data_IF_041015392261
#
_entry.id   IF_041015392261
#
_cell.length_a   1.000
_cell.length_b   1.000
_cell.length_c   1.000
_cell.angle_alpha   90.00
_cell.angle_beta   90.00
_cell.angle_gamma   90.00
#
_symmetry.space_group_name_H-M   'P 1'
#
loop_
_entity.id
_entity.type
_entity.pdbx_description
1 polymer ?
#
# COMPACT_ATOMS: atom_id res chain seq x y z
N UNK A 1 27.95 -1.39 16.47
CA UNK A 1 27.15 0.50 16.87
C UNK A 1 26.14 0.00 15.86
N UNK A 2 24.69 -0.12 16.35
CA UNK A 2 23.90 -0.13 15.72
C UNK A 2 23.33 1.63 15.35
N UNK A 3 22.71 1.77 14.19
CA UNK A 3 22.55 2.90 13.59
C UNK A 3 21.20 3.79 14.03
N UNK A 4 20.67 3.41 14.99
CA UNK A 4 19.40 4.21 15.50
C UNK A 4 18.29 3.39 16.07
N UNK A 5 17.17 3.94 16.42
CA UNK A 5 16.07 2.89 16.86
C UNK A 5 14.25 2.27 15.62
N UNK A 6 14.44 1.68 15.65
CA UNK A 6 13.01 1.76 14.76
C UNK A 6 11.93 2.76 15.44
N UNK A 7 11.42 3.69 14.13
CA UNK A 7 10.48 4.64 14.80
C UNK A 7 9.38 4.03 15.24
N UNK A 8 9.08 3.96 16.55
CA UNK A 8 7.33 3.54 17.33
C UNK A 8 6.58 4.79 17.64
N UNK A 9 6.99 6.17 17.99
CA UNK A 9 6.59 7.70 17.60
C UNK A 9 5.03 7.52 16.53
N UNK A 10 4.24 7.66 17.23
CA UNK A 10 2.94 7.52 15.89
C UNK A 10 2.75 6.57 15.09
N UNK A 11 2.98 5.15 15.43
CA UNK A 11 2.82 3.84 15.01
C UNK A 11 1.72 3.45 15.56
N UNK A 12 0.70 3.41 14.48
CA UNK A 12 -0.83 3.11 14.90
C UNK A 12 -1.51 1.47 14.54
N UNK A 13 -0.43 1.04 13.82
CA UNK A 13 -1.09 -0.43 13.07
C UNK A 13 -0.08 -1.55 12.60
N UNK A 14 0.04 -2.63 12.31
CA UNK A 14 0.91 -3.66 12.47
C UNK A 14 0.82 -4.80 11.81
N UNK A 15 0.45 -5.21 10.35
CA UNK A 15 0.00 -6.40 9.82
C UNK A 15 1.56 -7.06 10.18
N UNK A 16 1.29 -8.23 10.78
CA UNK A 16 2.82 -9.22 10.86
C UNK A 16 2.35 -10.67 10.67
N UNK A 17 2.50 -11.63 11.78
CA UNK A 17 2.19 -12.92 11.56
C UNK A 17 0.76 -13.64 11.81
N UNK A 18 0.24 -12.73 12.60
CA UNK A 18 -0.98 -13.59 13.11
C UNK A 18 -2.40 -13.22 12.01
N UNK A 19 -2.29 -14.17 11.73
CA UNK A 19 -3.50 -14.11 10.61
C UNK A 19 -4.15 -15.70 10.65
N UNK A 20 -5.46 -15.49 10.69
CA UNK A 20 -6.83 -16.60 11.19
C UNK A 20 -7.72 -16.38 10.10
N UNK A 21 -8.10 -17.20 9.60
CA UNK A 21 -9.47 -17.24 8.36
C UNK A 21 -9.07 -16.58 7.70
N UNK A 22 -9.83 -15.29 7.42
CA UNK A 22 -9.51 -14.64 6.14
C UNK A 22 -9.02 -12.97 6.90
N UNK A 23 -8.68 -13.15 8.40
CA UNK A 23 -8.19 -11.72 9.05
C UNK A 23 -6.56 -11.62 9.00
N UNK A 24 -6.67 -10.68 8.70
CA UNK A 24 -5.00 -10.81 8.77
C UNK A 24 -4.90 -9.19 9.94
N UNK A 25 -4.84 -9.94 11.65
CA UNK A 25 -4.70 -9.25 12.64
C UNK A 25 -3.79 -8.16 12.69
N UNK A 26 -4.14 -6.71 12.89
CA UNK A 26 -3.21 -5.72 14.03
C UNK A 26 -2.70 -6.45 14.90
N UNK A 27 -1.17 -6.25 15.47
CA UNK A 27 -0.52 -6.42 16.33
C UNK A 27 -0.52 -5.53 17.67
N UNK A 28 -1.50 -4.41 16.56
CA UNK A 28 -1.77 -3.62 18.19
C UNK A 28 -3.02 -3.33 18.53
N UNK A 29 -3.38 -4.66 18.22
CA UNK A 29 -5.43 -4.70 18.59
C UNK A 29 -5.98 -3.58 17.87
N UNK A 30 -6.42 -2.75 17.15
CA UNK A 30 -6.60 -1.75 16.50
C UNK A 30 -7.28 -2.25 15.08
N UNK A 31 -7.18 -2.25 13.76
CA UNK A 31 -7.86 -2.52 12.76
C UNK A 31 -7.26 -3.49 12.20
N UNK A 32 -7.79 -4.32 11.95
CA UNK A 32 -7.28 -5.75 11.30
C UNK A 32 -8.12 -5.42 9.90
N UNK A 33 -7.02 -6.25 8.84
CA UNK A 33 -7.13 -5.96 7.32
C UNK A 33 -7.68 -7.30 6.87
N UNK A 34 -9.03 -7.37 6.13
CA UNK A 34 -9.52 -8.26 5.66
C UNK A 34 -8.85 -9.45 4.36
N UNK A 35 -8.54 -10.21 4.11
CA UNK A 35 -7.97 -11.04 3.08
C UNK A 35 -8.84 -11.61 2.14
N UNK A 36 -9.12 -11.89 1.01
CA UNK A 36 -9.56 -12.19 -0.15
C UNK A 36 -8.78 -13.97 -0.54
N UNK A 37 -8.78 -14.62 0.02
CA UNK A 37 -8.43 -16.11 -0.69
C UNK A 37 -6.79 -15.95 -0.38
N UNK A 38 -6.42 -14.99 0.64
CA UNK A 38 -4.73 -15.03 0.84
C UNK A 38 -4.16 -16.33 1.76
N UNK A 39 -2.80 -16.94 2.39
CA UNK A 39 -2.74 -17.69 2.51
C UNK A 39 -1.47 -17.73 3.34
N UNK A 40 -1.37 -17.70 4.89
CA UNK A 40 0.10 -17.76 5.67
C UNK A 40 0.95 -18.91 4.74
N UNK A 41 2.14 -18.49 4.48
CA UNK A 41 3.11 -19.21 3.63
C UNK A 41 4.46 -18.72 3.93
N UNK A 42 4.40 -16.92 4.56
CA UNK A 42 5.46 -16.67 4.71
C UNK A 42 5.64 -16.71 6.67
N UNK A 43 6.58 -16.25 7.04
CA UNK A 43 7.24 -15.76 8.60
C UNK A 43 6.58 -14.10 8.29
N UNK A 44 5.42 -13.84 9.67
CA UNK A 44 5.45 -12.71 9.70
C UNK A 44 4.58 -11.70 8.42
N UNK A 45 4.03 -12.61 6.94
CA UNK A 45 3.16 -11.81 6.52
C UNK A 45 2.43 -12.85 5.72
N UNK A 46 1.69 -12.70 4.56
CA UNK A 46 0.91 -13.53 3.68
C UNK A 46 1.64 -13.56 2.05
N UNK A 47 1.60 -14.83 1.24
CA UNK A 47 1.50 -14.67 0.21
C UNK A 47 0.48 -14.85 -1.02
N UNK A 48 0.17 -13.85 -1.29
CA UNK A 48 -0.64 -13.99 -2.34
C UNK A 48 -0.98 -13.93 -3.87
N UNK A 49 -2.06 -15.17 -4.47
CA UNK A 49 -1.51 -16.08 -5.59
C UNK A 49 -3.23 -15.62 -6.42
N UNK A 50 -3.65 -14.69 -7.08
CA UNK A 50 -5.61 -14.27 -7.11
C UNK A 50 -5.98 -14.01 -5.90
N UNK A 51 -5.52 -13.31 -5.02
CA UNK A 51 -5.86 -12.93 -3.84
C UNK A 51 -5.30 -11.86 -3.36
N UNK A 52 -5.76 -10.83 -2.57
CA UNK A 52 -5.66 -9.35 -1.94
C UNK A 52 -5.92 -9.50 -0.46
N UNK A 53 -5.29 -8.42 0.37
CA UNK A 53 -5.87 -8.02 1.60
C UNK A 53 -6.40 -6.22 1.40
N UNK A 54 -7.05 -5.95 2.15
CA UNK A 54 -8.08 -4.59 2.29
C UNK A 54 -7.50 -4.08 3.56
N UNK A 55 -7.29 -3.01 4.33
CA UNK A 55 -7.12 -2.74 5.13
C UNK A 55 -7.54 -1.02 4.96
N UNK A 56 -9.02 -1.44 5.62
CA UNK A 56 -10.07 -0.31 6.03
C UNK A 56 -9.29 1.02 6.45
N UNK A 57 -9.68 2.00 6.20
CA UNK A 57 -9.26 3.44 6.96
C UNK A 57 -10.97 3.79 7.05
N UNK A 58 -11.93 3.84 6.10
CA UNK A 58 -13.10 4.31 6.46
C UNK A 58 -14.55 3.80 6.27
N UNK A 59 -14.40 2.37 6.16
CA UNK A 59 -15.93 2.07 6.31
C UNK A 59 -16.17 1.11 7.57
N UNK A 60 -15.89 2.02 8.90
CA UNK A 60 -16.04 1.13 9.72
C UNK A 60 -17.49 1.87 10.47
N UNK A 61 -18.48 2.67 10.08
CA UNK A 61 -19.42 2.80 10.58
C UNK A 61 -19.34 4.49 11.56
N UNK A 62 -19.68 4.34 12.83
CA UNK A 62 -19.70 5.18 13.56
C UNK A 62 -18.62 5.86 14.19
N UNK A 63 -16.97 5.09 14.24
CA UNK A 63 -15.97 5.30 14.64
C UNK A 63 -15.38 5.11 13.15
N UNK A 64 -14.17 6.04 13.14
CA UNK A 64 -13.61 5.43 11.75
C UNK A 64 -11.99 5.30 12.70
N UNK A 65 -10.92 4.99 13.09
CA UNK A 65 -9.73 5.03 13.84
C UNK A 65 -9.03 5.58 12.65
N UNK A 66 -8.66 5.13 11.35
CA UNK A 66 -7.64 6.22 10.38
C UNK A 66 -7.94 6.98 9.92
N UNK A 67 -9.02 8.06 10.55
CA UNK A 67 -9.19 9.12 9.65
C UNK A 67 -8.34 10.18 9.41
N UNK A 68 -7.11 10.03 10.42
CA UNK A 68 -6.06 10.88 10.18
C UNK A 68 -5.33 10.27 8.92
N UNK A 69 -5.59 9.24 8.31
CA UNK A 69 -4.83 9.31 6.60
C UNK A 69 -5.03 10.25 5.81
N UNK A 70 -6.58 11.13 5.81
CA UNK A 70 -6.61 12.02 5.01
C UNK A 70 -6.17 13.12 5.19
N UNK A 71 -4.86 13.13 5.59
CA UNK A 71 -4.35 14.29 5.96
C UNK A 71 -2.54 13.95 6.17
N UNK A 72 -2.32 12.84 6.58
CA UNK A 72 -0.97 12.67 6.66
C UNK A 72 -0.58 10.61 6.75
N UNK A 73 0.06 10.27 6.59
CA UNK A 73 0.64 9.09 6.62
C UNK A 73 1.80 8.54 6.35
N UNK A 74 2.35 7.39 6.91
CA UNK A 74 3.02 6.37 5.97
C UNK A 74 2.77 5.33 6.17
N UNK A 75 2.59 4.42 4.80
CA UNK A 75 2.47 3.35 4.97
C UNK A 75 3.58 2.72 4.24
N UNK A 76 4.19 1.54 5.53
CA UNK A 76 5.52 0.65 4.79
C UNK A 76 5.28 -0.68 4.91
N UNK A 77 5.88 -1.23 3.85
CA UNK A 77 5.83 -3.09 3.36
C UNK A 77 7.01 -3.46 3.02
N UNK A 78 7.67 -4.48 3.34
CA UNK A 78 8.11 -5.45 2.50
C UNK A 78 7.52 -6.23 2.29
N UNK A 79 8.05 -6.75 0.80
CA UNK A 79 7.29 -7.46 -0.30
C UNK A 79 8.31 -8.16 -1.48
N UNK A 80 7.86 -8.98 -1.80
CA UNK A 80 8.89 -9.95 -3.02
C UNK A 80 7.73 -10.37 -4.01
N UNK A 81 8.17 -10.51 -4.97
CA UNK A 81 7.77 -10.58 -6.58
C UNK A 81 7.67 -12.12 -6.53
N UNK A 82 7.05 -12.94 -6.44
CA UNK A 82 7.50 -14.54 -6.68
C UNK A 82 7.35 -14.88 -8.75
N UNK A 83 6.36 -14.06 -9.06
CA UNK A 83 6.20 -14.66 -10.65
C UNK A 83 6.11 -13.58 -11.55
N UNK A 84 6.78 -13.73 -12.83
CA UNK A 84 6.55 -12.65 -13.85
C UNK A 84 4.98 -12.39 -14.05
N UNK A 85 4.46 -11.46 -13.86
CA UNK A 85 2.83 -11.46 -14.45
C UNK A 85 3.38 -11.85 -16.01
N UNK A 86 2.02 -12.30 -16.74
CA UNK A 86 1.59 -12.63 -17.84
C UNK A 86 1.78 -10.59 -18.66
N UNK A 87 2.00 -10.79 -19.85
CA UNK A 87 1.79 -9.55 -20.18
C UNK A 87 0.36 -9.20 -20.69
N UNK A 88 -0.45 -9.93 -21.18
CA UNK A 88 -2.25 -9.60 -20.69
C UNK A 88 -2.72 -9.34 -19.41
N UNK A 89 -1.43 -9.53 -18.31
CA UNK A 89 -2.38 -9.41 -17.03
C UNK A 89 -1.24 -7.90 -16.15
N UNK A 90 -0.27 -7.35 -17.18
CA UNK A 90 0.82 -6.10 -16.50
C UNK A 90 -0.03 -5.12 -17.21
N UNK A 91 0.11 -4.34 -16.22
CA UNK A 91 0.50 -4.22 -15.23
C UNK A 91 -0.13 -4.43 -13.55
N UNK A 92 0.35 -5.41 -12.84
CA UNK A 92 0.02 -5.75 -11.64
C UNK A 92 -0.23 -4.96 -10.37
N UNK A 93 -1.18 -4.48 -9.80
CA UNK A 93 -1.23 -3.42 -8.45
C UNK A 93 -0.20 -4.60 -7.10
N UNK A 94 0.94 -3.96 -6.63
CA UNK A 94 0.96 -4.29 -5.72
C UNK A 94 0.88 -3.73 -4.34
N UNK A 95 0.62 -2.60 -4.15
CA UNK A 95 0.35 -2.09 -2.92
C UNK A 95 -0.53 -0.28 -3.48
N UNK A 96 -1.74 0.19 -2.98
CA UNK A 96 -1.56 1.18 -2.64
C UNK A 96 -2.54 1.91 -1.70
N UNK A 97 -3.34 3.11 -2.66
CA UNK A 97 -4.37 3.74 -1.11
C UNK A 97 -5.90 4.00 -2.42
N UNK A 98 -6.75 3.63 -1.80
CA UNK A 98 -8.33 3.88 -2.25
C UNK A 98 -8.92 4.79 -1.70
N UNK A 99 -9.84 5.62 -2.76
CA UNK A 99 -10.41 6.59 -2.41
C UNK A 99 -12.45 5.96 -2.15
N UNK A 100 -12.87 6.51 -1.09
CA UNK A 100 -14.41 6.13 -1.05
C UNK A 100 -15.57 6.63 -2.20
N UNK A 101 -15.49 6.50 -3.36
CA UNK A 101 -15.89 7.01 -4.75
C UNK A 101 -16.69 5.73 -5.58
N UNK A 102 -17.51 6.05 -6.18
CA UNK A 102 -18.46 5.15 -6.81
C UNK A 102 -17.58 4.02 -7.76
N UNK A 103 -16.46 4.19 -7.92
CA UNK A 103 -15.76 3.75 -8.44
C UNK A 103 -13.94 2.92 -8.17
N UNK A 104 -14.43 3.66 -6.64
CA UNK A 104 -12.48 2.47 -5.50
C UNK A 104 -11.79 3.61 -6.26
N UNK A 105 -11.66 4.48 -6.78
CA UNK A 105 -10.52 5.21 -7.51
C UNK A 105 -9.08 4.90 -6.75
N UNK A 106 -8.20 4.10 -7.19
CA UNK A 106 -6.74 4.57 -6.77
C UNK A 106 -6.48 5.96 -6.44
N UNK A 107 -5.98 6.00 -5.72
CA UNK A 107 -5.56 7.56 -4.91
C UNK A 107 -4.32 7.57 -5.87
N UNK A 108 -3.42 7.16 -5.08
CA UNK A 108 -1.72 6.52 -5.79
C UNK A 108 -1.14 5.00 -5.21
N UNK A 109 -0.45 4.39 -6.07
CA UNK A 109 -0.01 3.41 -5.57
C UNK A 109 1.27 2.95 -6.18
N UNK A 110 1.78 1.50 -5.75
CA UNK A 110 3.04 1.18 -6.85
C UNK A 110 2.37 -0.41 -7.29
N UNK A 111 2.84 -0.86 -8.48
CA UNK A 111 2.79 -1.51 -9.42
C UNK A 111 3.75 -2.17 -9.99
N UNK A 112 4.26 -3.22 -10.59
CA UNK A 112 5.05 -3.68 -11.39
C UNK A 112 4.43 -4.77 -12.68
N UNK A 113 5.35 -4.52 -13.77
CA UNK A 113 5.12 -4.93 -15.01
C UNK A 113 6.17 -6.28 -15.67
N UNK A 114 5.87 -7.10 -16.46
CA UNK A 114 6.23 -8.05 -17.02
C UNK A 114 7.93 -7.67 -17.62
N UNK A 115 7.70 -6.47 -17.65
CA UNK A 115 9.13 -5.98 -17.83
C UNK A 115 9.73 -5.27 -17.12
N UNK A 116 9.61 -5.84 -16.02
CA UNK A 116 10.50 -4.98 -14.82
C UNK A 116 10.52 -4.34 -14.31
N UNK A 117 9.53 -3.62 -14.62
CA UNK A 117 9.35 -1.92 -14.16
C UNK A 117 8.66 -2.01 -13.26
N UNK A 118 8.86 -0.99 -11.83
CA UNK A 118 7.92 -0.01 -11.04
C UNK A 118 7.32 0.87 -11.94
N UNK A 119 5.61 0.94 -11.73
CA UNK A 119 5.15 1.92 -12.21
C UNK A 119 4.13 2.34 -10.89
N UNK A 120 4.47 4.43 -10.72
CA UNK A 120 3.64 4.13 -10.22
C UNK A 120 2.52 4.96 -10.63
N UNK A 121 1.37 4.80 -10.04
CA UNK A 121 0.41 4.97 -10.46
C UNK A 121 -0.02 6.38 -9.82
N UNK A 122 -0.44 7.60 -10.58
CA UNK A 122 -0.97 8.67 -9.95
C UNK A 122 -2.23 7.93 -10.25
N UNK A 123 -3.31 8.74 -9.30
CA UNK A 123 -4.66 8.94 -9.47
C UNK A 123 -5.37 9.25 -11.08
N UNK A 124 -6.25 9.47 -11.25
CA UNK A 124 -7.16 9.78 -12.20
C UNK A 124 -6.85 10.99 -13.48
N UNK A 125 -5.59 11.89 -13.15
CA UNK A 125 -4.74 12.73 -14.36
C UNK A 125 -3.81 12.87 -14.44
N UNK A 126 -2.43 12.14 -14.04
CA UNK A 126 -1.37 12.09 -14.09
C UNK A 126 -0.88 10.95 -15.09
N UNK A 127 0.37 11.76 -15.73
CA UNK A 127 1.19 10.86 -16.22
C UNK A 127 1.86 9.75 -15.49
N UNK A 128 2.14 8.59 -15.99
CA UNK A 128 2.79 7.27 -14.79
C UNK A 128 3.70 7.35 -15.17
N UNK A 129 5.07 6.83 -13.75
CA UNK A 129 6.06 6.84 -14.28
C UNK A 129 6.44 5.47 -13.89
N UNK A 130 7.36 4.89 -15.17
CA UNK A 130 7.92 3.51 -15.05
C UNK A 130 9.35 3.71 -14.71
N UNK A 131 10.05 3.23 -13.57
CA UNK A 131 11.29 2.64 -13.59
C UNK A 131 11.62 1.33 -13.38
N UNK A 132 12.83 1.14 -14.18
CA UNK A 132 13.75 -0.65 -13.72
C UNK A 132 14.10 -0.77 -12.52
N UNK A 133 14.12 -2.13 -12.34
CA UNK A 133 14.86 -2.65 -11.61
C UNK A 133 13.89 -3.72 -10.09
N UNK A 134 12.99 -4.01 -11.10
CA UNK A 134 12.52 -5.22 -10.10
C UNK A 134 12.45 -6.74 -10.54
N UNK A 135 13.53 -7.17 -9.38
CA UNK A 135 13.56 -8.89 -9.79
C UNK A 135 12.71 -9.74 -8.95
N UNK A 136 12.42 -11.32 -9.62
CA UNK A 136 11.43 -12.23 -8.91
C UNK A 136 12.76 -12.54 -7.94
N UNK A 137 11.51 -12.74 -6.38
CA UNK A 137 12.40 -13.69 -5.37
C UNK A 137 13.09 -12.61 -4.99
N UNK A 138 13.89 -11.07 -5.28
CA UNK A 138 14.25 -10.12 -4.51
C UNK A 138 12.91 -10.02 -3.41
N UNK A 139 13.43 -8.78 -2.57
CA UNK A 139 12.87 -8.36 -1.30
C UNK A 139 12.81 -6.79 -1.43
N UNK A 140 12.05 -6.26 -1.55
CA UNK A 140 12.08 -4.48 -1.62
C UNK A 140 11.42 -4.14 -0.52
N UNK A 141 11.47 -3.21 0.11
CA UNK A 141 11.08 -2.09 1.23
C UNK A 141 10.69 -0.79 0.30
N UNK A 142 8.85 -1.04 0.79
CA UNK A 142 8.17 -0.04 0.10
C UNK A 142 7.60 1.32 0.93
N UNK A 143 7.53 2.48 0.68
CA UNK A 143 6.90 3.82 1.50
C UNK A 143 6.12 3.86 0.44
N UNK A 144 4.90 3.62 0.84
CA UNK A 144 3.77 5.05 0.53
C UNK A 144 3.46 6.26 1.36
N UNK A 145 4.00 7.20 1.57
CA UNK A 145 4.06 8.48 2.07
C UNK A 145 2.49 9.34 1.36
N UNK A 146 1.58 10.21 2.30
CA UNK A 146 1.08 11.43 1.97
C UNK A 146 0.93 12.59 3.02
N UNK A 147 1.90 13.49 2.68
CA UNK A 147 2.32 14.75 3.54
C UNK A 147 0.63 15.95 3.52
N UNK A 148 1.33 17.27 3.49
CA UNK A 148 -0.11 18.29 3.38
C UNK A 148 -0.69 18.66 1.87
N UNK A 149 0.85 18.22 1.19
CA UNK A 149 1.42 18.58 -0.16
C UNK A 149 1.68 17.72 -1.33
N UNK A 150 1.86 16.96 -0.84
CA UNK A 150 2.63 15.85 -1.57
C UNK A 150 2.23 13.96 -1.07
N UNK A 151 2.37 13.61 -2.47
CA UNK A 151 2.59 11.92 -2.10
C UNK A 151 3.74 11.47 -2.72
N UNK A 152 4.35 10.30 -1.86
CA UNK A 152 5.52 10.09 -2.48
C UNK A 152 5.71 8.39 -2.27
N UNK A 153 6.33 7.96 -3.32
CA UNK A 153 6.62 6.34 -3.26
C UNK A 153 8.16 6.38 -3.69
N UNK A 154 8.45 5.37 -2.47
CA UNK A 154 9.74 5.22 -2.64
C UNK A 154 10.29 3.33 -2.26
N UNK A 155 11.08 2.77 -3.11
CA UNK A 155 11.26 1.68 -2.74
C UNK A 155 12.83 1.41 -2.85
N UNK A 156 13.18 0.54 -1.81
CA UNK A 156 14.28 0.83 -1.09
C UNK A 156 15.51 1.79 -1.13
N UNK A 157 14.40 2.72 -0.29
CA UNK A 157 15.08 4.33 -0.43
C UNK A 157 15.46 5.31 -1.57
N UNK A 158 14.97 4.77 -2.79
CA UNK A 158 14.66 5.50 -4.25
C UNK A 158 13.66 5.87 -4.53
N UNK A 159 13.39 7.06 -4.27
CA UNK A 159 12.26 8.16 -5.24
C UNK A 159 11.83 7.20 -5.86
N UNK A 160 10.27 6.19 -6.18
CA UNK A 160 9.91 6.28 -7.35
C UNK A 160 9.30 7.61 -8.34
N UNK A 161 8.23 7.99 -7.26
CA UNK A 161 7.39 9.14 -7.64
C UNK A 161 7.38 9.61 -6.59
N UNK A 162 7.37 11.26 -7.15
CA UNK A 162 7.41 12.83 -5.91
C UNK A 162 6.24 13.68 -6.88
N UNK A 163 4.59 13.73 -6.13
CA UNK A 163 3.86 14.59 -6.76
C UNK A 163 3.54 15.23 -5.70
N UNK A 164 2.54 16.66 -6.18
CA UNK A 164 1.75 17.46 -5.39
C UNK A 164 0.34 16.72 -5.88
N UNK A 165 -0.37 16.66 -4.79
CA UNK A 165 -2.30 16.56 -5.41
C UNK A 165 -2.86 17.86 -4.76
N UNK A 166 -4.24 17.96 -5.53
CA UNK A 166 -5.30 18.51 -5.33
C UNK A 166 -6.18 18.30 -3.43
N UNK A 167 -5.71 19.36 -2.93
CA UNK A 167 -6.57 18.87 -1.48
C UNK A 167 -7.67 19.05 -1.72
N UNK A 168 -8.54 19.58 -2.83
CA UNK A 168 -9.53 19.58 -2.56
C UNK A 168 -10.58 18.42 -2.68
N UNK A 169 -9.44 17.37 -3.22
CA UNK A 169 -9.55 15.77 -3.49
C UNK A 169 -10.69 15.34 -1.83
N UNK A 170 -9.82 15.49 -0.96
CA UNK A 170 -10.94 15.31 0.56
C UNK A 170 -12.03 16.18 0.49
N UNK A 171 -12.44 17.18 -0.48
CA UNK A 171 -13.50 17.62 -0.07
C UNK A 171 -15.09 16.86 -0.43
N UNK A 172 -14.59 16.19 -0.96
CA UNK A 172 -16.12 15.43 -1.56
C UNK A 172 -15.70 13.49 -1.33
N UNK A 173 -14.35 13.30 -1.29
CA UNK A 173 -14.26 11.68 -0.97
C UNK A 173 -13.45 11.51 0.34
N UNK A 174 -13.58 10.57 0.62
CA UNK A 174 -11.97 9.84 1.59
C UNK A 174 -11.34 8.96 1.81
N UNK A 175 -10.03 8.56 1.58
CA UNK A 175 -9.39 6.92 2.19
C UNK A 175 -10.70 6.50 1.97
N UNK A 176 -10.90 5.04 1.42
CA UNK A 176 -11.19 3.87 1.85
C UNK A 176 -10.57 3.17 2.34
N UNK A 177 -9.76 2.31 1.96
CA UNK A 177 -8.61 1.36 2.01
C UNK A 177 -7.70 1.79 2.22
N UNK A 178 -6.34 0.82 2.33
CA UNK A 178 -5.18 0.79 1.66
C UNK A 178 -5.17 -1.09 0.86
#
# INVERSE_FOLDING_TARGET
MCNGRVPTNRLVGFLSGNFSENTWRDEYLGVNAKVTNGKRRVPNGLTFQGSWAEWPVGDMGQTVPYYFTNNEFALVATVSIHEVPKEDSSPVPLIGVRMNDTSSTVLFGLSYTHEKKWLAIPGKSAASRFVDGWEPNETYQVLLQMDYDYWTIVVDKEEIDHKSYDKNLFNSHRISHF
#
